data_IF_524583530095
#
_entry.id   IF_524583530095
#
_cell.length_a   1.000
_cell.length_b   1.000
_cell.length_c   1.000
_cell.angle_alpha   90.00
_cell.angle_beta   90.00
_cell.angle_gamma   90.00
#
_symmetry.space_group_name_H-M   'P 1'
#
loop_
_entity.id
_entity.type
_entity.pdbx_description
1 polymer ?
#
# COMPACT_ATOMS: atom_id res chain seq x y z
N UNK A 1 -22.24 -16.67 -1.00
CA UNK A 1 -21.85 -15.80 -2.80
C UNK A 1 -22.35 -14.53 -2.98
N UNK A 2 -22.96 -13.69 -1.95
CA UNK A 2 -23.86 -12.21 -2.39
C UNK A 2 -22.68 -11.35 -2.25
N UNK A 3 -21.63 -11.33 -1.23
CA UNK A 3 -20.42 -10.47 -1.64
C UNK A 3 -19.58 -10.82 -2.91
N UNK A 4 -19.46 -11.63 -3.61
CA UNK A 4 -18.97 -11.80 -4.76
C UNK A 4 -19.66 -11.29 -5.77
N UNK A 5 -20.60 -11.53 -5.79
CA UNK A 5 -21.65 -10.96 -6.89
C UNK A 5 -21.62 -9.72 -6.42
N UNK A 6 -21.57 -8.49 -5.40
CA UNK A 6 -21.71 -7.18 -5.82
C UNK A 6 -20.32 -6.86 -6.65
N UNK A 7 -19.45 -7.62 -6.21
CA UNK A 7 -17.81 -7.31 -6.24
C UNK A 7 -17.94 -7.28 -8.33
N UNK A 8 -18.21 -8.59 -8.58
CA UNK A 8 -18.31 -9.01 -9.73
C UNK A 8 -19.18 -7.68 -10.57
N UNK A 9 -20.85 -7.59 -10.09
CA UNK A 9 -21.30 -6.83 -11.27
C UNK A 9 -20.99 -5.02 -11.02
N UNK A 10 -19.81 -4.15 -10.82
CA UNK A 10 -19.09 -3.51 -11.02
C UNK A 10 -18.13 -3.12 -11.98
N UNK A 11 -17.77 -4.75 -12.61
CA UNK A 11 -16.84 -4.45 -13.72
C UNK A 11 -17.85 -4.79 -14.75
N UNK A 12 -17.72 -4.07 -16.03
CA UNK A 12 -18.55 -4.46 -17.23
C UNK A 12 -18.45 -5.73 -17.77
N UNK A 13 -16.69 -5.84 -17.65
CA UNK A 13 -16.51 -7.11 -18.62
C UNK A 13 -16.79 -7.96 -17.96
N UNK A 14 -17.37 -8.65 -17.02
CA UNK A 14 -17.99 -9.95 -16.21
C UNK A 14 -19.07 -9.74 -17.07
N UNK A 15 -20.20 -9.02 -16.73
CA UNK A 15 -21.57 -8.72 -17.63
C UNK A 15 -21.21 -8.78 -19.07
N UNK A 16 -20.81 -8.98 -19.89
CA UNK A 16 -20.33 -9.32 -21.24
C UNK A 16 -20.21 -10.35 -21.55
N UNK A 17 -18.81 -11.11 -20.22
CA UNK A 17 -18.65 -12.70 -19.96
C UNK A 17 -19.74 -13.40 -20.31
N UNK A 18 -20.44 -13.08 -19.32
CA UNK A 18 -21.69 -14.01 -19.03
C UNK A 18 -22.92 -13.91 -19.65
N UNK A 19 -23.07 -13.03 -20.72
CA UNK A 19 -24.17 -12.87 -21.74
C UNK A 19 -23.41 -13.62 -22.89
N UNK A 20 -21.77 -13.52 -23.03
CA UNK A 20 -21.60 -14.19 -24.62
C UNK A 20 -21.44 -15.82 -24.35
N UNK A 21 -20.93 -16.59 -22.60
CA UNK A 21 -20.59 -17.63 -22.38
C UNK A 21 -21.38 -18.05 -21.15
N UNK A 22 -22.47 -17.28 -20.73
CA UNK A 22 -23.85 -18.06 -19.80
C UNK A 22 -23.00 -18.79 -18.64
N UNK A 23 -22.64 -18.81 -18.30
CA UNK A 23 -21.70 -19.11 -17.31
C UNK A 23 -21.64 -17.99 -16.02
N UNK A 24 -21.89 -18.21 -14.45
CA UNK A 24 -22.17 -17.31 -13.63
C UNK A 24 -21.11 -16.84 -13.12
N UNK A 25 -21.26 -15.48 -13.23
CA UNK A 25 -20.17 -14.49 -12.82
C UNK A 25 -19.41 -14.47 -11.64
N UNK A 26 -19.89 -15.10 -10.66
CA UNK A 26 -19.01 -15.51 -9.50
C UNK A 26 -17.85 -16.13 -9.74
N UNK A 27 -18.27 -17.63 -10.72
CA UNK A 27 -16.83 -18.42 -10.85
C UNK A 27 -15.91 -17.83 -12.14
N UNK A 28 -16.79 -17.01 -12.76
CA UNK A 28 -15.12 -16.54 -13.87
C UNK A 28 -14.52 -15.55 -13.46
N UNK A 29 -15.16 -14.67 -12.47
CA UNK A 29 -14.00 -13.83 -11.15
C UNK A 29 -13.09 -14.81 -10.61
N UNK A 30 -13.41 -15.82 -10.03
CA UNK A 30 -12.57 -16.70 -9.32
C UNK A 30 -12.03 -17.54 -10.17
N UNK A 31 -12.36 -18.05 -11.20
CA UNK A 31 -10.86 -18.67 -12.41
C UNK A 31 -10.81 -17.72 -12.76
N UNK A 32 -10.48 -16.76 -13.17
CA UNK A 32 -9.60 -15.46 -13.38
C UNK A 32 -8.31 -15.16 -12.26
N UNK A 33 -8.98 -14.86 -11.11
CA UNK A 33 -7.72 -14.90 -10.04
C UNK A 33 -6.63 -16.28 -9.81
N UNK A 34 -7.28 -17.31 -10.06
CA UNK A 34 -7.18 -18.90 -9.97
C UNK A 34 -5.92 -19.06 -11.42
N UNK A 35 -6.45 -18.06 -12.61
CA UNK A 35 -5.49 -18.07 -14.04
C UNK A 35 -4.72 -16.75 -13.89
N UNK A 36 -4.57 -16.38 -13.03
CA UNK A 36 -3.18 -15.08 -12.78
C UNK A 36 -2.55 -15.70 -12.01
N UNK A 37 -2.71 -16.34 -10.70
CA UNK A 37 -1.91 -17.12 -10.18
C UNK A 37 -1.38 -18.44 -10.92
N UNK A 38 -1.57 -18.63 -11.59
CA UNK A 38 -0.54 -20.07 -12.86
C UNK A 38 -0.06 -19.35 -13.47
N UNK A 39 -0.73 -18.18 -14.00
CA UNK A 39 0.35 -17.49 -15.13
C UNK A 39 1.17 -17.18 -14.49
N UNK A 40 1.54 -16.17 -13.01
CA UNK A 40 2.47 -16.08 -12.05
C UNK A 40 3.17 -17.44 -12.02
N UNK A 41 3.20 -18.69 -11.69
CA UNK A 41 3.84 -19.32 -11.64
C UNK A 41 4.44 -20.10 -12.68
N UNK A 42 3.63 -19.82 -13.93
CA UNK A 42 4.50 -20.73 -15.45
C UNK A 42 5.42 -20.13 -16.05
N UNK A 43 4.96 -18.46 -15.87
CA UNK A 43 5.73 -17.97 -16.89
C UNK A 43 6.58 -16.79 -16.57
N UNK A 44 7.67 -16.69 -17.60
CA UNK A 44 8.91 -15.24 -16.87
C UNK A 44 7.91 -13.65 -16.84
N UNK A 45 6.86 -13.86 -17.19
CA UNK A 45 5.48 -12.36 -16.90
C UNK A 45 4.98 -11.71 -15.47
N UNK A 46 5.70 -13.19 -14.11
CA UNK A 46 5.76 -13.11 -13.21
C UNK A 46 6.08 -11.83 -12.50
N UNK A 47 7.19 -11.40 -12.56
CA UNK A 47 7.89 -10.20 -12.16
C UNK A 47 6.78 -9.06 -12.27
N UNK A 48 6.67 -9.20 -13.80
CA UNK A 48 5.24 -7.58 -13.99
C UNK A 48 3.71 -8.07 -13.92
N UNK A 49 3.58 -8.98 -13.78
CA UNK A 49 2.31 -9.09 -13.30
C UNK A 49 2.59 -8.79 -12.00
N UNK A 50 2.97 -9.23 -10.97
CA UNK A 50 2.80 -8.76 -9.59
C UNK A 50 3.26 -7.56 -9.48
N UNK A 51 4.37 -6.69 -9.82
CA UNK A 51 4.45 -5.39 -9.63
C UNK A 51 3.09 -4.25 -10.12
N UNK A 52 2.50 -4.92 -11.48
CA UNK A 52 1.62 -3.72 -11.69
C UNK A 52 0.14 -4.05 -10.58
N UNK A 53 0.03 -5.43 -10.18
CA UNK A 53 -1.02 -6.19 -9.33
C UNK A 53 -0.58 -4.93 -7.74
N UNK A 54 0.86 -5.33 -7.36
CA UNK A 54 0.84 -4.34 -6.64
C UNK A 54 0.71 -2.62 -6.21
N UNK A 55 0.63 -1.89 -7.74
CA UNK A 55 0.19 -0.77 -7.76
C UNK A 55 -1.07 -0.54 -7.86
N UNK A 56 -1.70 -1.65 -8.47
CA UNK A 56 -3.09 -1.76 -8.14
C UNK A 56 -4.52 -1.44 -6.97
N UNK A 57 -3.65 -2.73 -6.11
CA UNK A 57 -4.40 -2.81 -5.04
C UNK A 57 -4.34 -1.53 -4.28
N UNK A 58 -3.39 -1.03 -3.84
CA UNK A 58 -3.49 0.07 -3.10
C UNK A 58 -4.03 1.19 -3.49
N UNK A 59 -3.99 1.45 -4.73
CA UNK A 59 -4.46 2.59 -5.90
C UNK A 59 -5.56 3.46 -5.44
N UNK A 60 -6.47 2.88 -4.87
CA UNK A 60 -8.07 3.27 -4.56
C UNK A 60 -7.74 3.73 -3.29
N UNK A 61 -6.97 3.79 -2.82
CA UNK A 61 -6.53 3.86 -1.31
C UNK A 61 -5.94 4.82 -1.21
N UNK A 62 -4.89 4.73 -2.06
CA UNK A 62 -4.22 6.01 -2.32
C UNK A 62 -4.54 6.93 -2.61
N UNK A 63 -5.75 6.78 -3.70
CA UNK A 63 -6.59 8.48 -4.56
C UNK A 63 -7.28 8.52 -2.99
N UNK A 64 -8.17 7.93 -2.20
CA UNK A 64 -9.12 8.35 -0.97
C UNK A 64 -8.34 9.45 -0.44
N UNK A 65 -7.20 8.97 0.23
CA UNK A 65 -6.49 9.55 0.69
C UNK A 65 -5.67 10.93 0.60
N UNK A 66 -5.24 10.96 -0.70
CA UNK A 66 -5.08 11.96 -1.86
C UNK A 66 -6.05 13.61 -1.75
N UNK A 67 -7.30 12.92 -1.72
CA UNK A 67 -8.37 14.09 -1.95
C UNK A 67 -8.58 14.24 -0.29
N UNK A 68 -8.15 13.70 0.86
CA UNK A 68 -8.64 14.08 1.77
C UNK A 68 -8.34 15.36 2.30
N UNK A 69 -8.52 16.88 2.80
CA UNK A 69 -8.30 17.93 3.21
C UNK A 69 -7.27 17.46 4.64
N UNK A 70 -7.83 16.66 5.52
CA UNK A 70 -6.85 16.18 6.44
C UNK A 70 -6.76 14.85 6.72
N UNK A 71 -5.89 14.13 5.97
CA UNK A 71 -5.69 12.12 5.79
C UNK A 71 -5.46 11.94 7.75
N UNK A 72 -6.06 10.95 8.34
CA UNK A 72 -5.68 10.46 9.27
C UNK A 72 -3.89 9.69 8.88
N UNK A 73 -3.17 9.86 9.56
CA UNK A 73 -1.47 9.79 10.11
C UNK A 73 -2.08 8.47 9.97
N UNK A 74 -2.27 7.48 10.39
CA UNK A 74 -2.42 6.34 10.07
C UNK A 74 -2.23 5.45 8.85
N UNK A 75 -3.22 6.23 8.61
CA UNK A 75 -3.61 5.88 6.76
C UNK A 75 -2.33 6.33 5.48
N UNK A 76 -1.85 7.36 5.97
CA UNK A 76 -0.45 7.45 5.35
C UNK A 76 0.77 6.91 5.44
N UNK A 77 0.73 6.60 6.87
CA UNK A 77 2.16 6.29 7.50
C UNK A 77 1.84 4.25 7.17
N UNK A 78 0.63 4.10 6.57
CA UNK A 78 0.44 2.49 5.93
C UNK A 78 0.86 2.81 4.33
N UNK A 79 -0.04 3.57 3.92
CA UNK A 79 0.52 3.59 2.28
C UNK A 79 2.11 3.74 2.34
N UNK A 80 2.93 4.69 3.23
CA UNK A 80 4.43 5.01 2.87
C UNK A 80 5.14 3.67 2.85
N UNK A 81 4.54 2.71 4.13
CA UNK A 81 5.36 1.36 4.78
C UNK A 81 4.92 0.34 3.62
N UNK A 82 3.76 0.22 3.02
CA UNK A 82 3.67 -0.31 1.59
C UNK A 82 4.43 -0.03 0.43
N UNK A 83 4.39 1.15 0.45
CA UNK A 83 5.36 1.63 -0.55
C UNK A 83 6.90 1.54 -0.38
N UNK A 84 7.08 1.18 0.87
CA UNK A 84 8.29 1.12 0.73
C UNK A 84 8.96 -0.79 0.56
N UNK A 85 7.90 -1.38 1.61
CA UNK A 85 8.23 -3.37 1.07
C UNK A 85 8.29 -2.83 -0.24
N UNK A 86 7.27 -2.64 -0.66
CA UNK A 86 6.75 -2.65 -2.81
C UNK A 86 7.96 -2.37 -3.57
N UNK A 87 8.85 -1.05 -2.87
CA UNK A 87 10.14 -0.57 -3.65
C UNK A 87 11.50 -1.76 -3.52
N UNK A 88 10.94 -1.89 -2.02
CA UNK A 88 12.09 -3.30 -1.84
C UNK A 88 12.35 -4.35 -2.95
N UNK A 89 10.84 -4.91 -2.58
CA UNK A 89 10.66 -6.32 -3.34
C UNK A 89 10.53 -6.11 -5.08
N UNK A 90 10.39 -5.08 -5.73
CA UNK A 90 10.33 -4.85 -7.08
C UNK A 90 12.00 -4.51 -7.31
N UNK A 91 12.77 -4.04 -6.23
CA UNK A 91 14.20 -3.86 -6.42
C UNK A 91 14.70 -5.24 -6.80
N UNK A 92 14.23 -5.85 -5.60
CA UNK A 92 14.68 -7.44 -5.71
C UNK A 92 14.78 -8.40 -6.99
N UNK A 93 13.50 -7.80 -7.71
CA UNK A 93 13.35 -8.37 -9.75
C UNK A 93 14.30 -8.34 -10.01
N UNK A 94 15.03 -7.46 -10.02
CA UNK A 94 16.15 -7.62 -10.91
C UNK A 94 17.64 -8.43 -10.71
N UNK A 95 17.26 -8.59 -9.22
CA UNK A 95 18.41 -10.10 -9.00
C UNK A 95 17.42 -11.31 -9.00
N UNK A 96 16.23 -11.40 -9.53
CA UNK A 96 15.25 -12.69 -10.02
C UNK A 96 15.87 -13.76 -10.25
N UNK A 97 16.72 -13.82 -11.10
CA UNK A 97 18.07 -15.50 -11.35
C UNK A 97 18.63 -15.29 -10.44
N UNK A 98 19.50 -14.66 -9.38
CA UNK A 98 20.35 -15.07 -8.01
C UNK A 98 18.72 -15.70 -6.79
N UNK A 99 17.85 -15.26 -6.57
CA UNK A 99 16.85 -15.32 -5.39
C UNK A 99 16.30 -16.34 -6.32
N UNK A 100 15.66 -16.61 -7.17
CA UNK A 100 14.55 -17.74 -7.72
C UNK A 100 15.73 -19.35 -7.53
N UNK A 101 16.66 -18.87 -7.62
CA UNK A 101 17.74 -19.82 -7.89
C UNK A 101 17.85 -20.25 -6.05
N UNK A 102 17.55 -19.37 -5.14
CA UNK A 102 17.75 -19.50 -3.37
C UNK A 102 16.32 -20.41 -3.24
N UNK A 103 15.30 -19.41 -3.41
CA UNK A 103 13.35 -19.83 -3.26
C UNK A 103 12.79 -19.76 -4.37
N UNK A 104 12.49 -21.35 -4.85
CA UNK A 104 11.43 -21.35 -5.90
C UNK A 104 10.22 -21.01 -5.57
N UNK A 105 9.37 -20.44 -6.16
CA UNK A 105 7.94 -19.66 -5.88
C UNK A 105 8.56 -18.46 -5.46
N UNK A 106 9.58 -17.31 -5.16
CA UNK A 106 9.30 -16.36 -5.10
C UNK A 106 8.43 -15.13 -5.52
N UNK A 107 8.08 -15.53 -6.40
CA UNK A 107 7.23 -14.48 -7.15
C UNK A 107 5.83 -14.74 -6.76
N UNK A 108 5.37 -15.81 -6.44
CA UNK A 108 4.06 -16.25 -5.56
C UNK A 108 3.92 -15.93 -4.02
N UNK A 109 5.42 -15.81 -3.61
CA UNK A 109 5.29 -15.46 -2.31
C UNK A 109 5.25 -14.20 -2.21
N UNK A 110 5.77 -13.28 -2.54
CA UNK A 110 5.81 -11.60 -3.42
C UNK A 110 4.54 -11.13 -3.59
N UNK A 111 3.81 -12.04 -4.18
CA UNK A 111 2.22 -11.76 -4.86
C UNK A 111 1.34 -11.76 -3.17
N UNK A 112 1.75 -12.66 -2.66
CA UNK A 112 0.78 -13.00 -1.25
C UNK A 112 1.22 -11.81 -0.73
N UNK A 113 2.80 -11.98 -0.02
CA UNK A 113 3.53 -10.25 0.80
C UNK A 113 2.36 -9.52 0.02
N UNK A 114 2.62 -8.80 -0.67
CA UNK A 114 1.63 -7.63 -1.73
C UNK A 114 0.38 -7.70 -0.83
N UNK A 115 -0.30 -8.70 -1.45
CA UNK A 115 -2.21 -8.69 -1.34
C UNK A 115 -1.90 -8.71 0.53
N UNK A 116 -1.27 -9.28 1.28
CA UNK A 116 -1.62 -8.98 2.26
C UNK A 116 -1.61 -8.18 3.77
N UNK A 117 -0.58 -7.22 2.72
CA UNK A 117 0.06 -5.88 3.18
C UNK A 117 -0.97 -4.34 2.55
N UNK A 118 -1.29 -4.70 1.46
CA UNK A 118 -1.84 -3.78 0.49
C UNK A 118 -3.30 -3.20 0.84
N UNK A 119 -3.90 -3.99 1.57
CA UNK A 119 -5.32 -3.52 2.05
C UNK A 119 -5.39 -3.08 3.52
N UNK A 120 -5.88 -1.93 3.68
CA UNK A 120 -5.53 -1.22 5.04
C UNK A 120 -6.42 -2.13 6.10
N UNK A 121 -7.30 -3.21 6.23
CA UNK A 121 -8.12 -3.79 7.04
C UNK A 121 -7.39 -5.08 7.21
N UNK A 122 -6.09 -5.14 6.48
CA UNK A 122 -4.99 -6.32 7.19
C UNK A 122 -4.12 -5.88 8.43
N UNK A 123 -3.81 -4.50 8.81
CA UNK A 123 -3.11 -4.17 9.61
C UNK A 123 -1.62 -4.66 9.47
N UNK A 124 -0.97 -4.64 8.06
CA UNK A 124 -0.14 -5.77 8.02
C UNK A 124 1.31 -4.82 8.16
N UNK A 125 1.19 -3.75 7.76
CA UNK A 125 1.46 -2.43 7.94
C UNK A 125 2.19 -2.18 9.09
N UNK A 126 1.51 -2.71 10.32
CA UNK A 126 1.89 -1.86 11.80
C UNK A 126 2.95 -2.95 12.26
N UNK A 127 2.58 -4.69 11.38
CA UNK A 127 3.59 -5.26 12.24
C UNK A 127 5.11 -5.02 11.77
N UNK A 128 5.02 -4.65 10.09
CA UNK A 128 6.20 -4.22 9.90
C UNK A 128 6.81 -2.61 10.86
N UNK A 129 6.23 -2.02 10.82
CA UNK A 129 6.23 -0.45 11.76
C UNK A 129 7.27 -0.78 12.61
N UNK A 130 6.35 -1.96 13.87
CA UNK A 130 7.02 -2.09 15.13
C UNK A 130 7.96 -2.88 15.06
N UNK A 131 8.14 -4.13 14.03
CA UNK A 131 9.39 -4.54 13.81
C UNK A 131 10.83 -3.89 13.35
N UNK A 132 10.29 -3.35 12.30
CA UNK A 132 11.37 -3.08 11.56
C UNK A 132 11.77 -1.36 11.72
N UNK A 133 10.78 -0.56 11.03
CA UNK A 133 10.95 0.93 11.08
C UNK A 133 11.25 1.34 12.82
N UNK A 134 10.63 1.39 13.85
CA UNK A 134 10.72 1.63 14.78
C UNK A 134 12.19 1.56 15.57
N UNK A 135 12.77 0.32 15.00
CA UNK A 135 14.14 -0.09 15.46
C UNK A 135 15.28 0.82 14.76
N UNK A 136 15.34 1.01 13.72
CA UNK A 136 15.76 2.35 12.94
C UNK A 136 16.28 3.68 13.85
N UNK A 137 17.39 3.43 14.50
CA UNK A 137 17.92 4.65 14.89
C UNK A 137 17.62 5.83 14.34
N UNK A 138 17.54 6.98 15.79
CA UNK A 138 16.82 8.16 14.96
C UNK A 138 18.10 9.36 14.20
N UNK A 139 19.22 8.71 14.78
CA UNK A 139 20.59 9.94 14.63
C UNK A 139 20.56 9.33 13.26
N UNK A 140 20.07 8.82 12.40
CA UNK A 140 20.37 8.18 10.78
C UNK A 140 19.86 9.09 9.83
N UNK A 141 18.45 9.70 10.23
CA UNK A 141 17.49 10.43 9.44
C UNK A 141 17.23 12.01 10.29
N UNK A 142 17.36 12.13 11.32
CA UNK A 142 17.06 13.03 12.07
C UNK A 142 18.67 13.88 12.17
N UNK A 143 18.87 14.77 10.99
CA UNK A 143 19.75 15.85 11.08
C UNK A 143 19.42 16.84 12.14
N UNK A 144 20.33 17.19 12.78
CA UNK A 144 20.70 17.41 14.56
C UNK A 144 20.03 18.86 14.29
N UNK A 145 20.18 19.55 13.60
CA UNK A 145 20.12 21.03 13.46
C UNK A 145 18.71 22.14 12.45
N UNK A 146 18.04 21.09 11.56
CA UNK A 146 17.55 21.74 10.40
C UNK A 146 15.72 21.41 10.56
N UNK A 147 15.16 20.25 10.88
CA UNK A 147 13.62 20.08 11.30
C UNK A 147 13.21 20.14 13.08
N UNK A 148 14.21 19.72 13.84
CA UNK A 148 13.80 19.85 15.28
C UNK A 148 13.50 21.54 15.39
N UNK A 149 14.74 22.40 14.50
CA UNK A 149 14.37 23.81 14.98
C UNK A 149 13.48 24.45 14.28
N UNK A 150 13.19 24.25 13.06
CA UNK A 150 12.24 24.49 12.69
C UNK A 150 10.73 24.56 13.22
N UNK A 151 10.51 22.91 13.71
CA UNK A 151 9.54 22.68 14.61
C UNK A 151 8.96 23.82 16.14
N UNK A 152 10.53 23.61 16.52
CA UNK A 152 10.24 24.36 17.59
C UNK A 152 9.89 25.90 17.49
N UNK A 153 10.71 26.35 16.55
CA UNK A 153 10.57 27.88 15.98
C UNK A 153 8.89 28.16 15.57
N UNK A 154 8.09 27.07 15.08
CA UNK A 154 6.60 27.08 15.09
C UNK A 154 6.27 27.34 16.07
N UNK A 155 6.72 26.19 16.73
CA UNK A 155 5.97 26.01 18.25
C UNK A 155 5.93 27.28 18.67
N UNK A 156 7.25 27.92 19.11
CA UNK A 156 7.33 29.41 19.78
C UNK A 156 6.37 30.30 19.22
N UNK A 157 6.30 30.22 17.50
CA UNK A 157 5.82 31.39 17.11
C UNK A 157 4.28 31.38 17.89
N UNK A 158 4.08 30.25 17.56
CA UNK A 158 2.27 29.80 17.12
C UNK A 158 2.13 30.12 18.97
N UNK A 159 2.83 29.81 19.55
CA UNK A 159 2.77 29.82 21.20
C UNK A 159 2.70 31.70 21.40
N UNK A 160 3.34 32.35 20.94
CA UNK A 160 3.95 33.99 21.13
C UNK A 160 2.18 34.87 20.72
N UNK A 161 1.73 33.93 19.35
CA UNK A 161 0.70 34.64 18.63
C UNK A 161 -0.58 34.21 19.55
N UNK A 162 -0.55 33.08 20.08
CA UNK A 162 -1.48 32.70 21.09
C UNK A 162 -1.40 33.80 22.10
N UNK A 163 -0.39 34.11 22.85
CA UNK A 163 -0.57 34.90 23.94
C UNK A 163 -0.50 36.56 23.61
N UNK A 164 -0.37 36.82 22.21
CA UNK A 164 -0.74 38.31 21.98
C UNK A 164 -2.08 38.14 21.53
N UNK A 165 -2.69 37.37 21.01
CA UNK A 165 -4.26 37.21 20.83
C UNK A 165 -4.69 37.30 22.46
N UNK A 166 -4.33 36.18 23.39
CA UNK A 166 -4.96 36.21 24.58
C UNK A 166 -4.75 37.90 25.43
N UNK A 167 -3.69 38.36 25.45
CA UNK A 167 -3.43 39.41 26.17
C UNK A 167 -4.32 40.85 25.52
N UNK A 168 -4.69 40.96 24.10
CA UNK A 168 -5.23 41.76 23.62
C UNK A 168 -6.92 41.49 23.72
N UNK A 169 -7.44 40.07 24.40
CA UNK A 169 -8.79 40.09 24.58
C UNK A 169 -8.96 40.64 25.92
N UNK A 170 -7.91 40.66 26.87
CA UNK A 170 -7.96 41.22 28.23
C UNK A 170 -8.01 42.56 28.45
N UNK A 171 -7.90 43.35 27.51
CA UNK A 171 -7.69 44.63 27.48
C UNK A 171 -9.12 45.43 26.74
#
# INVERSE_FOLDING_TARGET
MDHIKNISSRFPIFTKLEKDFKIPREYSFLAAIVLVIIIIMSTCLGPILTSVIGVIIPLRETLLVLKQVNPNKEEIRHLLIFWLVFGILTSLDAYSRFIVSFIPMFYTLKFFLLLYIGPFRFKGTKIIYDSLISKVPEKWYLNDNGINTAIDQADALAKEAAKKIQEKKNE
#
